data_IF_479752674793
#
_entry.id   IF_479752674793
#
_cell.length_a   1.000
_cell.length_b   1.000
_cell.length_c   1.000
_cell.angle_alpha   90.00
_cell.angle_beta   90.00
_cell.angle_gamma   90.00
#
_symmetry.space_group_name_H-M   'P 1'
#
loop_
_entity.id
_entity.type
_entity.pdbx_description
1 polymer ?
#
# COMPACT_ATOMS: atom_id res chain seq x y z
N UNK A 1 4.84 24.15 -18.85
CA UNK A 1 4.97 24.24 -17.48
C UNK A 1 3.78 23.87 -17.13
N UNK A 2 2.65 23.02 -16.92
CA UNK A 2 1.52 22.70 -16.89
C UNK A 2 1.37 21.55 -15.57
N UNK A 3 1.52 20.60 -15.77
CA UNK A 3 1.98 19.36 -14.69
C UNK A 3 1.81 19.44 -13.11
N UNK A 4 2.24 20.58 -12.47
CA UNK A 4 2.96 20.64 -11.21
C UNK A 4 1.55 21.34 -10.20
N UNK A 5 0.75 22.03 -10.61
CA UNK A 5 -0.58 22.59 -9.84
C UNK A 5 -1.51 21.41 -9.90
N UNK A 6 -1.77 20.73 -10.48
CA UNK A 6 -2.73 19.43 -10.18
C UNK A 6 -2.58 18.39 -9.01
N UNK A 7 -1.19 18.47 -9.44
CA UNK A 7 -0.50 17.50 -8.44
C UNK A 7 -0.03 17.77 -6.86
N UNK A 8 0.43 19.13 -6.86
CA UNK A 8 0.22 19.59 -5.27
C UNK A 8 -0.90 20.24 -4.69
N UNK A 9 -1.69 20.16 -5.27
CA UNK A 9 -3.29 20.25 -5.21
C UNK A 9 -3.99 18.72 -4.25
N UNK A 10 -3.34 18.07 -5.32
CA UNK A 10 -3.92 16.15 -4.94
C UNK A 10 -2.95 15.93 -3.53
N UNK A 11 -1.88 16.10 -3.84
CA UNK A 11 -0.98 15.85 -2.69
C UNK A 11 -1.37 16.12 -1.76
N UNK A 12 -2.13 17.79 -1.38
CA UNK A 12 -2.64 18.46 -0.20
C UNK A 12 -3.55 17.57 -0.19
N UNK A 13 -4.38 17.18 -0.46
CA UNK A 13 -5.29 17.00 -0.34
C UNK A 13 -5.41 16.03 0.97
N UNK A 14 -4.32 14.36 -0.11
CA UNK A 14 -4.40 13.45 0.46
C UNK A 14 -3.98 13.99 1.83
N UNK A 15 -2.96 14.53 2.06
CA UNK A 15 -2.07 14.82 3.70
C UNK A 15 -3.55 15.24 4.25
N UNK A 16 -4.44 16.30 4.14
CA UNK A 16 -5.60 16.56 4.84
C UNK A 16 -6.65 15.58 5.05
N UNK A 17 -6.63 14.36 4.30
CA UNK A 17 -7.33 12.94 4.61
C UNK A 17 -6.73 12.18 5.30
N UNK A 18 -5.14 12.07 5.15
CA UNK A 18 -3.66 11.27 5.91
C UNK A 18 -4.37 11.69 7.07
N UNK A 19 -4.08 13.21 8.09
CA UNK A 19 -4.39 13.45 8.96
C UNK A 19 -5.58 13.64 9.82
N UNK A 20 -7.17 13.38 8.86
CA UNK A 20 -8.35 12.36 9.79
C UNK A 20 -8.39 11.55 9.76
N UNK A 21 -7.80 10.48 8.98
CA UNK A 21 -8.07 8.97 9.33
C UNK A 21 -6.86 8.95 10.38
N UNK A 22 -5.39 9.53 10.55
CA UNK A 22 -4.24 8.81 11.49
C UNK A 22 -5.23 9.92 13.16
N UNK A 23 -5.59 10.67 12.43
CA UNK A 23 -6.52 11.43 14.17
C UNK A 23 -7.65 10.29 14.70
N UNK A 24 -8.78 9.63 13.63
CA UNK A 24 -9.38 8.04 14.12
C UNK A 24 -8.63 6.88 14.66
N UNK A 25 -7.94 6.58 13.55
CA UNK A 25 -7.51 5.39 14.02
C UNK A 25 -6.22 5.86 15.83
N UNK A 26 -5.63 6.67 16.09
CA UNK A 26 -5.50 6.88 17.66
C UNK A 26 -5.94 6.34 18.32
N UNK A 27 -7.47 6.81 18.04
CA UNK A 27 -8.59 6.72 19.14
C UNK A 27 -9.41 5.58 19.26
N UNK A 28 -9.12 4.92 18.20
CA UNK A 28 -10.32 3.30 18.15
C UNK A 28 -9.48 2.50 17.76
N UNK A 29 -9.54 0.88 18.43
CA UNK A 29 -8.96 0.09 17.53
C UNK A 29 -9.98 -0.82 16.54
N UNK A 30 -11.10 -0.15 16.11
CA UNK A 30 -11.54 -0.94 14.99
C UNK A 30 -12.60 0.14 14.20
N UNK A 31 -12.27 0.33 13.03
CA UNK A 31 -12.59 1.56 11.98
C UNK A 31 -14.24 1.13 11.98
N UNK A 32 -15.00 2.07 12.73
CA UNK A 32 -16.39 2.62 12.95
C UNK A 32 -16.88 2.52 11.02
N UNK A 33 -18.60 2.71 10.99
CA UNK A 33 -18.62 2.50 10.24
C UNK A 33 -18.73 3.87 9.09
N UNK A 34 -18.63 5.00 9.75
CA UNK A 34 -18.49 6.34 9.72
C UNK A 34 -17.09 6.85 9.19
N UNK A 35 -16.12 5.60 10.57
CA UNK A 35 -14.76 5.95 9.78
C UNK A 35 -13.89 5.57 8.33
N UNK A 36 -14.53 4.48 7.92
CA UNK A 36 -14.50 3.58 6.95
C UNK A 36 -15.00 4.27 6.00
N UNK A 37 -15.86 5.36 5.49
CA UNK A 37 -16.21 6.42 4.46
C UNK A 37 -15.05 7.20 3.89
N UNK A 38 -14.64 7.59 5.31
CA UNK A 38 -12.72 9.01 5.18
C UNK A 38 -11.97 7.60 5.41
N UNK A 39 -11.92 6.45 5.49
CA UNK A 39 -10.47 5.90 4.76
C UNK A 39 -10.87 5.41 3.82
N UNK A 40 -11.45 5.02 3.07
CA UNK A 40 -12.11 4.71 1.48
C UNK A 40 -11.96 6.18 0.71
N UNK A 41 -11.94 7.04 0.94
CA UNK A 41 -12.21 8.22 0.66
C UNK A 41 -10.36 8.83 0.22
N UNK A 42 -9.63 8.28 1.27
CA UNK A 42 -8.06 8.40 1.46
C UNK A 42 -7.55 6.91 0.72
N UNK A 43 -7.98 6.17 0.98
CA UNK A 43 -7.53 4.61 -0.26
C UNK A 43 -7.61 4.95 -1.81
N UNK A 44 -9.09 5.66 -2.12
CA UNK A 44 -9.38 6.34 -3.91
C UNK A 44 -8.29 7.70 -4.02
N UNK A 45 -8.05 8.58 -3.09
CA UNK A 45 -6.94 9.58 -3.31
C UNK A 45 -5.63 9.36 -3.76
N UNK A 46 -5.06 8.07 -2.62
CA UNK A 46 -3.83 7.68 -3.34
C UNK A 46 -3.65 6.93 -4.15
N UNK A 47 -4.76 5.99 -4.78
CA UNK A 47 -4.72 5.32 -5.90
C UNK A 47 -4.80 6.33 -7.62
N UNK A 48 -5.65 7.28 -7.30
CA UNK A 48 -5.90 8.32 -8.32
C UNK A 48 -4.61 9.21 -8.29
N UNK A 49 -3.95 9.39 -7.47
CA UNK A 49 -2.21 10.26 -7.10
C UNK A 49 -1.14 9.26 -8.11
N UNK A 50 -1.55 8.01 -7.57
CA UNK A 50 -0.32 6.96 -8.59
C UNK A 50 -1.07 6.68 -10.04
N UNK A 51 -1.96 7.11 -10.47
CA UNK A 51 -2.45 6.31 -11.31
C UNK A 51 -2.16 7.73 -12.39
N UNK A 52 -2.28 8.65 -11.86
CA UNK A 52 -1.79 10.41 -12.51
C UNK A 52 -0.77 10.67 -12.53
N UNK A 53 0.18 9.94 -11.63
CA UNK A 53 1.72 10.45 -11.46
C UNK A 53 2.55 9.01 -11.34
N UNK A 54 2.71 8.18 -12.18
CA UNK A 54 3.02 6.98 -11.90
C UNK A 54 5.06 7.08 -11.93
N UNK A 55 5.32 8.39 -12.39
CA UNK A 55 6.69 8.26 -12.48
C UNK A 55 7.15 9.31 -11.26
N UNK A 56 6.62 9.57 -10.21
CA UNK A 56 6.60 9.60 -8.81
C UNK A 56 6.83 9.11 -8.01
N UNK A 57 7.69 9.05 -6.75
CA UNK A 57 8.31 8.57 -6.19
C UNK A 57 7.14 8.78 -5.14
N UNK A 58 6.42 9.25 -4.73
CA UNK A 58 5.16 8.70 -3.49
C UNK A 58 4.21 7.98 -4.46
N UNK A 59 3.72 7.55 -5.80
CA UNK A 59 2.97 6.85 -6.00
C UNK A 59 2.89 5.85 -6.09
N UNK A 60 4.33 4.80 -5.61
CA UNK A 60 4.50 3.58 -5.17
C UNK A 60 4.30 3.68 -3.41
N UNK A 61 4.68 4.53 -2.92
CA UNK A 61 4.44 4.97 -1.23
C UNK A 61 2.88 4.49 -1.03
N UNK A 62 1.74 6.18 -1.97
CA UNK A 62 0.26 6.05 -1.68
C UNK A 62 -0.19 4.53 -2.17
N UNK A 63 0.32 4.16 -3.23
CA UNK A 63 -0.47 2.61 -3.40
C UNK A 63 -0.45 1.31 -1.92
N UNK A 64 1.12 1.59 -1.56
CA UNK A 64 1.17 0.60 -0.26
C UNK A 64 0.40 1.25 1.05
N UNK A 65 0.43 2.09 1.02
CA UNK A 65 -0.28 2.85 2.02
C UNK A 65 -2.58 2.30 1.94
N UNK A 66 -2.64 2.91 0.71
CA UNK A 66 -3.67 2.34 0.29
C UNK A 66 -3.86 0.66 0.78
N UNK A 67 -2.90 -0.34 -0.11
CA UNK A 67 -3.36 -1.45 0.38
C UNK A 67 -3.31 -1.94 2.07
N UNK A 68 -2.11 -1.19 2.78
CA UNK A 68 -2.25 -1.14 4.01
C UNK A 68 -3.80 -0.53 4.86
N UNK A 69 -4.15 0.29 4.34
CA UNK A 69 -5.49 0.75 5.00
C UNK A 69 -6.98 -0.19 4.78
N UNK A 70 -6.39 -0.89 3.11
CA UNK A 70 -7.72 -1.35 2.89
C UNK A 70 -7.68 -3.01 3.85
N UNK A 71 -6.02 -3.49 4.56
CA UNK A 71 -6.48 -4.23 5.47
C UNK A 71 -7.29 -4.40 6.67
N UNK A 72 -7.29 -3.26 6.84
CA UNK A 72 -7.94 -2.37 8.22
C UNK A 72 -9.72 -2.61 7.73
N UNK A 73 -10.10 -2.83 6.36
CA UNK A 73 -11.37 -2.88 5.87
C UNK A 73 -11.57 -4.47 5.55
N UNK A 74 -12.91 -5.03 5.86
CA UNK A 74 -12.95 -6.54 5.31
C UNK A 74 -13.33 -6.99 4.01
N UNK A 75 -11.55 -6.41 3.15
CA UNK A 75 -11.41 -7.02 2.11
C UNK A 75 -10.55 -6.91 1.80
N UNK A 76 -9.79 -7.86 2.42
CA UNK A 76 -8.43 -8.26 2.35
C UNK A 76 -8.13 -8.98 1.09
N UNK A 77 -8.94 -9.55 0.07
CA UNK A 77 -8.63 -9.39 -1.33
C UNK A 77 -8.30 -8.72 -1.92
N UNK A 78 -8.94 -7.37 -2.01
CA UNK A 78 -9.04 -5.79 -2.69
C UNK A 78 -7.90 -5.29 -2.18
N UNK A 79 -7.20 -5.98 -0.83
CA UNK A 79 -6.02 -5.15 0.12
C UNK A 79 -4.59 -5.90 -0.87
N UNK A 80 -4.81 -7.39 -0.82
CA UNK A 80 -3.60 -8.01 -1.93
C UNK A 80 -3.79 -7.52 -3.19
N UNK A 81 -5.03 -7.47 -4.11
CA UNK A 81 -4.39 -6.91 -4.97
C UNK A 81 -3.62 -5.49 -5.51
N UNK A 82 -4.04 -4.91 -4.60
CA UNK A 82 -3.48 -3.34 -4.68
C UNK A 82 -2.12 -3.42 -3.97
N UNK A 83 -1.72 -4.55 -3.01
CA UNK A 83 -0.18 -4.70 -2.56
C UNK A 83 0.45 -5.12 -4.14
N UNK A 84 -0.02 -6.28 -5.17
CA UNK A 84 0.52 -6.51 -5.83
C UNK A 84 0.35 -5.40 -7.46
N UNK A 85 -0.52 -4.70 -7.16
CA UNK A 85 -0.18 -3.28 -7.84
C UNK A 85 0.91 -2.61 -7.58
N UNK A 86 1.54 -3.09 -6.33
CA UNK A 86 3.00 -2.10 -5.80
C UNK A 86 3.97 -2.87 -6.52
N UNK A 87 4.60 -3.87 -6.50
CA UNK A 87 5.57 -4.94 -7.28
C UNK A 87 5.36 -5.05 -8.59
N UNK A 88 4.28 -4.36 -9.25
CA UNK A 88 3.96 -5.05 -10.73
C UNK A 88 3.87 -3.31 -11.18
N UNK A 89 3.51 -2.59 -10.64
CA UNK A 89 4.00 -1.08 -11.25
C UNK A 89 4.95 -0.27 -11.12
N UNK A 90 6.07 -0.58 -9.80
CA UNK A 90 6.94 0.09 -9.04
C UNK A 90 8.08 -1.21 -8.72
N UNK A 91 8.37 -1.58 -9.36
CA UNK A 91 9.08 -2.73 -8.93
C UNK A 91 10.75 -2.24 -8.41
N UNK A 92 10.69 -1.23 -8.52
CA UNK A 92 12.58 -0.82 -8.04
C UNK A 92 12.02 -0.24 -7.05
N UNK A 93 11.06 0.28 -6.40
CA UNK A 93 10.61 1.33 -5.31
C UNK A 93 10.85 0.04 -3.82
N UNK A 94 11.34 0.95 -2.84
CA UNK A 94 11.45 -0.20 -1.54
C UNK A 94 10.06 -0.98 -1.58
N UNK A 95 9.14 0.10 -1.68
CA UNK A 95 7.56 -0.57 -1.31
C UNK A 95 7.42 -2.11 -2.23
N UNK A 96 7.93 -2.14 -3.15
CA UNK A 96 7.48 -3.38 -3.71
C UNK A 96 8.17 -4.90 -2.75
N UNK A 97 9.20 -4.69 -2.18
CA UNK A 97 9.71 -6.04 -1.40
C UNK A 97 8.59 -6.17 -0.46
N UNK A 98 8.18 -4.76 0.13
CA UNK A 98 7.73 -4.70 1.46
C UNK A 98 5.71 -5.05 1.02
N UNK A 99 5.65 -4.39 0.03
CA UNK A 99 4.15 -5.32 -0.91
C UNK A 99 4.41 -6.86 -0.66
N UNK A 100 5.14 -7.22 -1.63
CA UNK A 100 5.53 -8.78 -1.59
C UNK A 100 5.07 -9.56 0.12
N UNK A 101 6.14 -9.08 0.66
CA UNK A 101 6.06 -9.92 2.00
C UNK A 101 4.63 -9.66 2.83
N UNK A 102 3.94 -8.75 2.30
CA UNK A 102 2.73 -8.42 2.67
C UNK A 102 1.53 -9.08 2.15
N UNK A 103 1.82 -9.20 1.14
CA UNK A 103 0.68 -10.41 0.33
C UNK A 103 0.67 -11.94 0.84
N UNK A 104 2.05 -11.97 1.36
CA UNK A 104 2.28 -13.12 1.75
C UNK A 104 2.14 -13.62 3.24
N UNK A 105 2.19 -12.36 3.65
CA UNK A 105 2.01 -13.05 5.42
C UNK A 105 0.27 -12.46 5.42
N UNK A 106 -0.58 -12.17 4.69
CA UNK A 106 -1.90 -11.91 4.44
C UNK A 106 -2.56 -13.06 3.98
N UNK A 107 -1.94 -14.12 3.19
CA UNK A 107 -2.02 -15.47 2.87
C UNK A 107 -1.84 -16.33 3.52
N UNK A 108 -0.45 -16.32 4.43
CA UNK A 108 -0.04 -17.09 5.58
C UNK A 108 -0.84 -17.35 7.05
N UNK A 109 -0.91 -15.94 7.65
CA UNK A 109 -1.58 -15.29 8.98
C UNK A 109 -2.33 -15.27 8.69
N UNK A 110 -3.31 -14.14 7.97
CA UNK A 110 -4.54 -13.80 8.21
C UNK A 110 -5.80 -14.90 7.85
N UNK A 111 -5.18 -15.26 6.55
CA UNK A 111 -6.14 -16.38 5.79
C UNK A 111 -5.97 -17.71 5.93
N UNK A 112 -4.55 -17.88 6.32
CA UNK A 112 -4.93 -19.25 6.96
C UNK A 112 -4.23 -20.29 6.07
N UNK A 113 -3.82 -19.49 4.72
CA UNK A 113 -3.48 -20.50 3.02
C UNK A 113 -1.91 -20.39 3.30
N UNK A 114 -1.43 -20.89 3.83
CA UNK A 114 0.15 -21.05 3.55
C UNK A 114 0.76 -21.19 2.09
N UNK A 115 -0.17 -22.46 1.91
CA UNK A 115 0.48 -22.88 0.43
C UNK A 115 -0.03 -22.08 -0.84
N UNK A 116 -0.85 -21.22 -0.18
CA UNK A 116 -1.46 -20.28 -1.35
C UNK A 116 0.20 -18.92 -1.22
N UNK A 117 0.72 -18.28 0.11
CA UNK A 117 1.92 -18.16 0.65
C UNK A 117 3.04 -18.21 -0.03
N UNK A 118 3.57 -19.40 -0.47
CA UNK A 118 4.87 -20.11 -0.46
C UNK A 118 5.10 -19.27 -1.85
N UNK A 119 4.33 -19.22 -2.55
CA UNK A 119 4.63 -18.55 -4.02
C UNK A 119 5.04 -17.10 -4.38
N UNK A 120 4.71 -16.93 -2.88
CA UNK A 120 5.05 -15.14 -2.77
C UNK A 120 6.32 -14.96 -2.23
N UNK A 121 6.46 -15.41 -0.84
CA UNK A 121 8.28 -15.68 -0.66
C UNK A 121 9.04 -16.22 -1.48
N UNK A 122 8.76 -17.57 -1.90
CA UNK A 122 9.95 -17.60 -2.98
C UNK A 122 10.54 -16.31 -4.25
N UNK A 123 9.25 -15.86 -4.48
CA UNK A 123 9.34 -14.99 -5.72
C UNK A 123 9.78 -13.72 -5.08
N UNK A 124 10.16 -13.45 -3.89
CA UNK A 124 10.11 -12.72 -3.57
C UNK A 124 11.41 -12.80 -3.10
N UNK A 125 12.00 -14.06 -2.60
CA UNK A 125 13.71 -13.95 -2.47
C UNK A 125 14.58 -13.99 -3.71
N UNK A 126 13.67 -14.38 -5.14
CA UNK A 126 14.03 -14.53 -6.28
C UNK A 126 14.20 -13.12 -6.65
N UNK A 127 13.06 -12.34 -6.55
CA UNK A 127 13.32 -10.94 -7.26
C UNK A 127 14.55 -9.76 -6.43
N UNK A 128 14.10 -9.68 -5.40
CA UNK A 128 14.51 -8.90 -4.07
C UNK A 128 15.94 -9.50 -2.90
N UNK A 129 16.65 -10.39 -3.77
CA UNK A 129 17.75 -11.07 -2.92
C UNK A 129 17.92 -10.34 -1.99
N UNK A 130 17.77 -10.31 -0.48
CA UNK A 130 18.96 -9.85 0.54
C UNK A 130 20.39 -10.06 0.45
N UNK A 131 20.43 -8.67 -0.30
CA UNK A 131 22.47 -8.24 -0.08
C UNK A 131 22.36 -8.63 1.43
N UNK A 132 22.82 -9.98 1.79
CA UNK A 132 23.59 -10.11 2.93
C UNK A 132 24.65 -9.17 3.21
N UNK A 133 24.65 -7.98 3.92
CA UNK A 133 25.71 -7.12 4.31
C UNK A 133 27.51 -7.86 4.32
N UNK A 134 27.60 -8.35 3.18
CA UNK A 134 29.41 -8.66 3.46
C UNK A 134 29.95 -7.40 3.41
N UNK A 135 29.50 -6.76 4.56
CA UNK A 135 31.21 -5.98 5.27
C UNK A 135 32.28 -7.51 5.41
N UNK A 136 32.94 -6.93 4.40
CA UNK A 136 34.18 -7.61 4.57
C UNK A 136 35.20 -7.50 6.15
#
# INVERSE_FOLDING_TARGET
MMGCNGQQRQAKNIAQLQQQVDSLLSNTPVLSPENRALTNELIAAYLDYAKAYPSDTLSAMYTFEAAGLKTQLPDLKGAIAVYEEVYTNFPESRYAPMSMLAVAGLWDITLGEPETARPYYELLLEKYPIERANTV
#
